data_IF_844538402363
#
_entry.id   IF_844538402363
#
_cell.length_a   1.000
_cell.length_b   1.000
_cell.length_c   1.000
_cell.angle_alpha   90.00
_cell.angle_beta   90.00
_cell.angle_gamma   90.00
#
_symmetry.space_group_name_H-M   'P 1'
#
loop_
_entity.id
_entity.type
_entity.pdbx_description
1 polymer ?
#
# COMPACT_ATOMS: atom_id res chain seq x y z
N UNK A 1 1.05 -6.78 24.46
CA UNK A 1 2.23 -6.43 23.45
C UNK A 1 2.05 -5.61 22.50
N UNK A 2 2.51 -4.46 22.55
CA UNK A 2 2.62 -3.71 21.41
C UNK A 2 3.74 -3.81 20.11
N UNK A 3 2.52 -4.21 19.35
CA UNK A 3 2.73 -4.50 17.85
C UNK A 3 3.01 -3.47 17.15
N UNK A 4 3.87 -3.10 17.07
CA UNK A 4 4.35 -1.45 16.17
C UNK A 4 4.73 -2.11 14.71
N UNK A 5 3.67 -1.93 14.12
CA UNK A 5 4.18 -1.92 12.51
C UNK A 5 5.16 -0.93 12.07
N UNK A 6 6.64 -1.15 11.31
CA UNK A 6 7.10 -0.08 11.28
C UNK A 6 6.55 -0.18 9.66
N UNK A 7 6.11 1.21 9.30
CA UNK A 7 5.75 1.55 8.13
C UNK A 7 6.64 2.92 7.69
N UNK A 8 7.05 2.63 6.66
CA UNK A 8 8.15 3.42 5.61
C UNK A 8 7.50 3.79 4.12
N UNK A 9 8.29 4.70 4.15
CA UNK A 9 8.08 4.80 2.49
C UNK A 9 9.16 3.53 1.80
N UNK A 10 8.70 3.18 1.05
CA UNK A 10 9.57 2.50 -0.09
C UNK A 10 10.20 2.99 -0.81
N UNK A 11 11.58 2.52 -0.74
CA UNK A 11 13.37 3.54 -1.83
C UNK A 11 14.03 2.30 -2.57
N UNK A 12 14.45 2.21 -2.99
CA UNK A 12 15.83 1.57 -3.46
C UNK A 12 16.50 0.57 -2.84
N UNK A 13 16.97 1.37 -1.73
CA UNK A 13 17.05 0.12 -0.40
C UNK A 13 16.49 -0.88 -0.07
N UNK A 14 15.24 -0.81 -0.05
CA UNK A 14 14.23 -1.67 0.32
C UNK A 14 13.90 -2.62 -0.89
N UNK A 15 14.31 -2.65 -1.94
CA UNK A 15 13.78 -3.06 -3.22
C UNK A 15 14.37 -4.45 -3.15
N UNK A 16 15.32 -4.95 -2.34
CA UNK A 16 16.03 -6.12 -2.49
C UNK A 16 15.51 -7.18 -1.33
N UNK A 17 13.86 -6.60 -0.58
CA UNK A 17 13.67 -6.94 0.12
C UNK A 17 11.92 -7.36 -0.90
N UNK A 18 11.78 -6.96 -1.78
CA UNK A 18 10.64 -6.90 -2.34
C UNK A 18 10.48 -8.71 -3.46
N UNK A 19 11.87 -9.46 -3.77
CA UNK A 19 11.97 -10.60 -3.92
C UNK A 19 11.45 -11.42 -3.35
N UNK A 20 11.19 -11.76 -2.31
CA UNK A 20 11.20 -13.02 -1.12
C UNK A 20 9.49 -11.69 -0.53
N UNK A 21 9.02 -11.00 -1.34
CA UNK A 21 7.78 -10.87 -1.04
C UNK A 21 6.24 -11.47 -1.73
N UNK A 22 5.59 -12.04 -1.16
CA UNK A 22 4.20 -13.06 -1.79
C UNK A 22 3.40 -12.68 -1.39
N UNK A 23 2.35 -12.42 -1.66
CA UNK A 23 0.74 -12.14 -1.55
C UNK A 23 -0.09 -13.00 -2.03
N UNK A 24 0.58 -13.72 -3.20
CA UNK A 24 -0.25 -14.86 -4.22
C UNK A 24 -0.81 -14.43 -4.86
N UNK A 25 -0.74 -12.65 -5.34
CA UNK A 25 -1.01 -12.25 -6.40
C UNK A 25 0.33 -11.92 -7.29
N UNK A 26 0.41 -12.55 -8.10
CA UNK A 26 1.76 -12.04 -9.13
C UNK A 26 1.88 -10.65 -9.77
N UNK A 27 0.81 -10.33 -9.99
CA UNK A 27 0.48 -8.68 -10.09
C UNK A 27 1.17 -7.51 -9.41
N UNK A 28 0.85 -7.92 -7.56
CA UNK A 28 0.90 -7.11 -6.91
C UNK A 28 2.05 -7.46 -6.18
N UNK A 29 2.66 -8.92 -6.81
CA UNK A 29 3.87 -8.94 -6.35
C UNK A 29 4.98 -8.10 -7.08
N UNK A 30 4.63 -8.43 -8.80
CA UNK A 30 5.76 -7.75 -9.31
C UNK A 30 5.65 -6.33 -9.51
N UNK A 31 4.57 -5.24 -8.90
CA UNK A 31 4.27 -4.25 -8.57
C UNK A 31 5.33 -3.68 -8.20
N UNK A 32 5.81 -4.67 -7.26
CA UNK A 32 6.36 -3.94 -5.59
C UNK A 32 7.84 -4.27 -5.77
N UNK A 33 8.35 -5.01 -7.03
CA UNK A 33 9.35 -5.49 -7.45
C UNK A 33 9.98 -4.19 -8.27
N UNK A 34 9.55 -3.69 -9.38
CA UNK A 34 9.48 -3.43 -10.47
C UNK A 34 9.92 -1.27 -10.34
N UNK A 35 10.76 -0.99 -10.67
CA UNK A 35 10.80 0.42 -10.55
C UNK A 35 9.61 1.98 -10.36
N UNK A 36 7.87 1.44 -11.04
CA UNK A 36 7.28 1.98 -11.07
C UNK A 36 6.51 2.12 -9.78
N UNK A 37 7.06 1.21 -8.68
CA UNK A 37 6.32 1.45 -7.44
C UNK A 37 7.63 2.38 -7.02
N UNK A 38 8.67 2.77 -7.04
CA UNK A 38 9.13 4.02 -6.21
C UNK A 38 9.63 5.16 -7.45
N UNK A 39 8.05 5.23 -8.07
CA UNK A 39 8.48 6.58 -9.48
C UNK A 39 6.91 6.94 -8.57
N UNK A 40 7.44 8.03 -8.16
CA UNK A 40 6.33 9.18 -7.12
C UNK A 40 5.32 10.05 -8.31
N UNK A 41 5.68 9.88 -9.24
CA UNK A 41 4.68 10.40 -10.64
C UNK A 41 3.24 9.21 -10.56
N UNK A 42 3.80 8.01 -10.28
CA UNK A 42 2.25 7.13 -10.28
C UNK A 42 1.70 7.25 -8.84
N UNK A 43 2.12 7.44 -7.61
CA UNK A 43 2.13 7.13 -6.49
C UNK A 43 3.22 7.20 -5.28
N UNK A 44 2.64 7.28 -4.12
CA UNK A 44 3.66 7.10 -3.27
C UNK A 44 3.32 5.57 -2.60
N UNK A 45 4.69 4.91 -2.41
CA UNK A 45 4.70 3.52 -1.88
C UNK A 45 4.78 2.99 -0.55
N UNK A 46 4.32 2.74 0.20
CA UNK A 46 4.50 2.52 1.47
C UNK A 46 4.51 0.81 1.98
N UNK A 47 5.69 0.83 2.89
CA UNK A 47 5.91 -0.71 3.55
C UNK A 47 5.80 -0.80 4.56
N UNK A 48 5.54 -1.98 4.65
CA UNK A 48 4.92 -2.42 6.40
C UNK A 48 6.10 -3.51 6.76
N UNK A 49 7.15 -3.45 7.20
CA UNK A 49 7.85 -4.06 7.31
C UNK A 49 7.97 -4.80 9.12
N UNK A 50 8.65 -6.20 8.86
CA UNK A 50 8.77 -6.92 9.93
C UNK A 50 9.83 -5.87 11.18
N UNK A 51 9.74 -6.71 12.33
CA UNK A 51 9.64 -5.88 13.99
C UNK A 51 11.48 -5.57 13.84
N UNK A 52 12.13 -7.09 12.94
CA UNK A 52 13.74 -6.47 12.63
C UNK A 52 14.07 -5.79 11.62
N UNK A 53 12.65 -5.85 10.82
CA UNK A 53 12.88 -4.85 9.30
C UNK A 53 13.78 -5.40 8.62
N UNK A 54 13.59 -7.05 7.88
CA UNK A 54 14.25 -7.58 7.32
C UNK A 54 13.28 -8.69 5.92
N UNK A 55 11.65 -8.25 6.37
CA UNK A 55 11.07 -8.97 5.46
C UNK A 55 10.00 -7.43 5.42
N UNK A 56 9.49 -7.34 3.81
CA UNK A 56 8.51 -6.97 3.92
C UNK A 56 6.84 -7.79 4.14
N UNK A 57 6.06 -6.76 4.94
CA UNK A 57 5.01 -8.25 5.13
C UNK A 57 3.88 -7.12 4.17
N UNK A 58 3.90 -6.09 4.31
CA UNK A 58 2.76 -5.40 3.12
C UNK A 58 3.12 -4.34 2.91
N UNK A 59 2.22 -3.75 1.74
CA UNK A 59 2.82 -2.65 1.29
C UNK A 59 0.83 -1.75 0.49
N UNK A 60 1.00 -0.49 0.04
CA UNK A 60 0.06 0.33 -0.10
C UNK A 60 1.05 0.91 -0.94
N UNK A 61 -0.01 1.68 -2.19
CA UNK A 61 0.44 2.71 -2.74
C UNK A 61 -0.78 3.41 -2.88
N UNK A 62 -0.04 4.82 -2.85
CA UNK A 62 -1.22 5.90 -2.18
C UNK A 62 -0.74 7.08 -3.87
N UNK A 63 -1.72 7.38 -4.38
CA UNK A 63 -1.99 8.75 -5.07
C UNK A 63 -2.71 10.01 -4.75
N UNK A 64 -2.91 10.83 -5.09
CA UNK A 64 -3.60 11.97 -4.69
C UNK A 64 -4.69 12.74 -5.98
N UNK A 65 -5.33 13.34 -5.89
CA UNK A 65 -6.35 13.73 -6.58
C UNK A 65 -7.36 14.72 -6.23
N UNK A 66 -8.15 15.24 -6.98
CA UNK A 66 -9.56 15.80 -6.83
C UNK A 66 -10.81 15.18 -7.49
N UNK A 67 -11.84 14.90 -6.41
CA UNK A 67 -12.91 14.67 -6.82
C UNK A 67 -13.48 16.29 -7.51
N UNK A 68 -14.13 15.13 -8.51
CA UNK A 68 -14.83 16.34 -9.68
C UNK A 68 -16.34 15.64 -10.00
N UNK A 69 -17.15 16.66 -9.97
CA UNK A 69 -18.38 16.21 -10.51
C UNK A 69 -18.95 16.89 -11.77
N UNK A 70 -19.23 16.27 -12.74
CA UNK A 70 -19.76 17.13 -13.88
C UNK A 70 -20.96 17.25 -14.24
N UNK A 71 -21.34 18.66 -13.93
CA UNK A 71 -23.47 19.05 -14.47
C UNK A 71 -23.23 19.90 -14.60
N UNK A 72 -24.12 19.65 -15.94
CA UNK A 72 -24.88 20.42 -17.19
C UNK A 72 -23.36 21.05 -18.11
N UNK A 73 -22.60 20.47 -18.12
CA UNK A 73 -21.45 20.38 -18.81
C UNK A 73 -20.57 21.42 -18.35
N UNK A 74 -20.56 21.61 -16.60
CA UNK A 74 -19.11 22.42 -16.04
C UNK A 74 -18.50 21.10 -15.12
N UNK A 75 -17.11 20.86 -14.92
CA UNK A 75 -16.51 20.62 -13.64
C UNK A 75 -16.34 21.18 -12.75
N UNK A 76 -16.91 20.22 -11.40
CA UNK A 76 -16.47 21.16 -9.95
C UNK A 76 -15.33 20.76 -9.49
N UNK A 77 -14.25 21.07 -9.09
CA UNK A 77 -13.53 20.23 -8.36
C UNK A 77 -14.07 20.65 -6.88
N UNK A 78 -14.68 18.86 -5.91
CA UNK A 78 -15.17 18.76 -4.87
C UNK A 78 -14.31 18.70 -3.49
N UNK A 79 -12.88 18.44 -3.87
CA UNK A 79 -12.13 18.64 -3.01
C UNK A 79 -10.97 17.50 -3.04
N UNK A 80 -9.90 17.50 -2.24
CA UNK A 80 -8.74 16.35 -2.51
C UNK A 80 -9.41 15.07 -2.00
N UNK A 81 -8.76 13.94 -2.40
CA UNK A 81 -9.05 12.65 -2.38
C UNK A 81 -7.64 12.08 -2.54
N UNK A 82 -7.40 10.92 -1.65
CA UNK A 82 -7.07 9.61 -1.62
C UNK A 82 -6.94 8.72 -2.38
N UNK A 83 -6.33 8.43 -3.42
CA UNK A 83 -6.78 6.74 -4.17
C UNK A 83 -5.53 5.49 -3.62
N UNK A 84 -6.20 4.77 -3.30
CA UNK A 84 -5.46 3.49 -2.99
C UNK A 84 -4.92 2.75 -4.45
N UNK A 85 -4.46 2.63 -5.01
CA UNK A 85 -3.95 2.09 -5.93
C UNK A 85 -3.62 0.58 -5.83
N UNK A 86 -3.02 0.02 -5.06
CA UNK A 86 -2.70 -1.04 -4.73
C UNK A 86 -2.52 -1.15 -3.30
N UNK A 87 -2.82 -2.10 -2.65
CA UNK A 87 -2.78 -2.82 -1.46
C UNK A 87 -2.50 -4.63 -1.19
N UNK A 88 -1.08 -5.07 -0.41
CA UNK A 88 -1.20 -6.18 -0.05
C UNK A 88 -0.37 -6.60 0.79
N UNK A 89 -0.74 -8.13 1.26
CA UNK A 89 -0.31 -8.29 2.32
C UNK A 89 0.37 -9.98 1.58
N UNK A 90 1.66 -10.01 2.59
CA UNK A 90 2.54 -11.76 2.45
C UNK A 90 0.65 -12.75 2.93
N UNK A 91 0.95 -14.26 2.20
CA UNK A 91 0.19 -15.08 2.86
C UNK A 91 0.27 -15.23 4.10
N UNK A 92 1.75 -15.01 4.97
CA UNK A 92 1.54 -15.65 6.37
C UNK A 92 0.90 -14.58 6.42
N UNK A 93 0.37 -13.54 6.75
CA UNK A 93 -0.14 -12.53 7.75
C UNK A 93 -1.82 -12.14 7.36
N UNK A 94 -2.33 -12.40 5.86
CA UNK A 94 -3.55 -12.96 5.58
C UNK A 94 -4.21 -13.44 6.67
N UNK A 95 -4.35 -14.51 7.05
CA UNK A 95 -4.95 -15.25 7.99
C UNK A 95 -4.85 -14.88 9.24
N UNK A 96 -3.86 -13.41 9.94
CA UNK A 96 -4.19 -13.22 10.85
C UNK A 96 -5.21 -11.76 10.79
N UNK A 97 -5.54 -11.55 9.66
CA UNK A 97 -6.15 -10.54 9.61
C UNK A 97 -7.66 -10.94 9.30
N UNK A 98 -7.78 -11.93 8.66
CA UNK A 98 -9.27 -12.59 9.25
C UNK A 98 -9.81 -13.05 10.23
N UNK A 99 -8.87 -13.05 11.29
CA UNK A 99 -8.94 -13.29 12.74
C UNK A 99 -9.95 -11.90 13.48
N UNK A 100 -9.00 -11.27 12.96
CA UNK A 100 -9.19 -9.68 13.72
C UNK A 100 -10.79 -9.40 13.39
N UNK A 101 -11.35 -8.17 14.24
CA UNK A 101 -12.70 -8.00 14.09
C UNK A 101 -12.57 -7.07 13.05
N UNK A 102 -13.57 -6.85 12.01
CA UNK A 102 -13.57 -5.66 11.46
C UNK A 102 -13.55 -4.32 11.72
N UNK A 103 -13.43 -4.04 13.13
CA UNK A 103 -13.03 -2.92 13.49
C UNK A 103 -11.87 -2.60 13.51
N UNK A 104 -10.57 -3.63 13.81
CA UNK A 104 -9.70 -3.57 14.00
C UNK A 104 -8.90 -3.85 12.63
N UNK A 105 -9.67 -4.44 11.68
CA UNK A 105 -9.43 -4.39 10.11
C UNK A 105 -8.99 -2.31 9.40
N UNK A 106 -10.12 -1.84 10.02
CA UNK A 106 -10.12 -0.93 9.27
C UNK A 106 -9.00 0.22 9.15
N UNK A 107 -8.52 0.44 7.83
CA UNK A 107 -7.65 0.97 7.44
C UNK A 107 -7.77 2.42 8.28
N UNK A 108 -7.12 2.96 8.83
CA UNK A 108 -7.02 4.56 9.22
C UNK A 108 -5.91 5.19 8.41
N UNK A 109 -5.97 5.95 7.30
CA UNK A 109 -5.39 7.01 7.09
C UNK A 109 -5.11 8.39 7.79
#
# INVERSE_FOLDING_TARGET
MNRKLNVVQYNASLQKLASSFHSGNWYLDQFLRQNIALDENYGKTYVLLSQNNKCIIGYYNLSTGYLESVEENQVRKIGGAVHINCFALTEQYQGILQELSSEEMKIKF
#
